data_IF_481701481711
#
_entry.id   IF_481701481711
#
_cell.length_a   1.000
_cell.length_b   1.000
_cell.length_c   1.000
_cell.angle_alpha   90.00
_cell.angle_beta   90.00
_cell.angle_gamma   90.00
#
_symmetry.space_group_name_H-M   'P 1'
#
loop_
_entity.id
_entity.type
_entity.pdbx_description
1 polymer ?
#
# COMPACT_ATOMS: atom_id res chain seq x y z
N UNK A 1 -37.88 6.31 5.79
CA UNK A 1 -37.15 6.64 5.12
C UNK A 1 -35.87 7.41 4.39
N UNK A 2 -35.12 7.22 4.73
CA UNK A 2 -33.72 7.51 4.77
C UNK A 2 -32.93 6.80 3.12
N UNK A 3 -33.00 7.55 1.81
CA UNK A 3 -32.95 6.93 0.76
C UNK A 3 -31.41 6.80 1.03
N UNK A 4 -30.54 5.59 0.96
CA UNK A 4 -29.28 5.91 0.62
C UNK A 4 -28.54 6.88 -0.71
N UNK A 5 -27.99 7.96 -0.23
CA UNK A 5 -27.03 8.83 -0.80
C UNK A 5 -25.94 8.45 -1.11
N UNK A 6 -26.06 6.84 -2.27
CA UNK A 6 -24.08 6.69 -2.25
C UNK A 6 -23.66 7.12 -3.54
N UNK A 7 -23.41 8.19 -3.39
CA UNK A 7 -22.72 8.90 -5.04
C UNK A 7 -21.06 7.85 -4.70
N UNK A 8 -21.57 6.71 -5.62
CA UNK A 8 -20.06 6.57 -5.95
C UNK A 8 -18.90 7.95 -6.70
N UNK A 9 -17.93 8.37 -6.21
CA UNK A 9 -17.15 8.83 -6.21
C UNK A 9 -15.81 8.32 -6.87
N UNK A 10 -15.70 8.19 -8.07
CA UNK A 10 -13.76 8.11 -8.72
C UNK A 10 -12.99 9.08 -7.46
N UNK A 11 -12.00 8.42 -7.35
CA UNK A 11 -10.72 9.21 -6.88
C UNK A 11 -10.77 10.26 -8.27
N UNK A 12 -10.62 11.44 -7.87
CA UNK A 12 -9.78 12.43 -8.84
C UNK A 12 -8.07 12.72 -8.96
N UNK A 13 -7.63 11.51 -9.64
CA UNK A 13 -5.81 11.85 -9.77
C UNK A 13 -5.34 12.75 -8.75
N UNK A 14 -4.78 12.62 -8.33
CA UNK A 14 -3.56 13.49 -6.98
C UNK A 14 -3.58 14.37 -8.74
N UNK A 15 -3.08 16.35 -9.06
CA UNK A 15 -2.90 16.76 -9.81
C UNK A 15 -1.40 16.41 -10.45
N UNK A 16 -0.29 15.75 -9.01
CA UNK A 16 0.71 14.65 -9.37
C UNK A 16 0.56 13.34 -9.15
N UNK A 17 0.81 12.76 -10.43
CA UNK A 17 0.74 11.30 -9.35
C UNK A 17 2.20 11.40 -8.36
N UNK A 18 2.01 11.22 -7.68
CA UNK A 18 2.98 10.79 -6.74
C UNK A 18 4.16 9.74 -7.96
N UNK A 19 5.15 10.14 -8.30
CA UNK A 19 5.81 9.51 -9.42
C UNK A 19 6.32 7.72 -8.03
N UNK A 20 4.99 7.02 -8.56
CA UNK A 20 5.12 6.01 -8.12
C UNK A 20 3.33 5.67 -8.69
N UNK A 21 3.71 5.39 -9.80
CA UNK A 21 2.65 4.44 -10.87
C UNK A 21 2.25 3.15 -10.41
N UNK A 22 1.27 2.85 -10.87
CA UNK A 22 0.62 1.85 -10.27
C UNK A 22 0.47 0.80 -11.52
N UNK A 23 0.37 -0.59 -10.66
CA UNK A 23 0.80 -1.67 -11.67
C UNK A 23 -0.11 -2.43 -12.82
N UNK A 24 0.51 -3.86 -13.48
CA UNK A 24 -0.54 -4.23 -14.65
C UNK A 24 -1.83 -3.95 -13.93
N UNK A 25 -1.60 -4.27 -12.17
CA UNK A 25 -3.20 -4.48 -11.68
C UNK A 25 -3.25 -2.92 -10.57
N UNK A 26 -3.88 -1.95 -11.45
CA UNK A 26 -4.27 -1.07 -10.90
C UNK A 26 -5.62 -0.65 -9.97
N UNK A 27 -5.50 -0.10 -9.49
CA UNK A 27 -7.08 0.68 -8.08
C UNK A 27 -7.64 2.33 -8.77
N UNK A 28 -8.23 2.42 -9.04
CA UNK A 28 -9.05 3.67 -8.99
C UNK A 28 -9.81 3.86 -7.68
N UNK A 29 -8.63 4.66 -6.86
CA UNK A 29 -9.28 4.90 -5.52
C UNK A 29 -10.06 6.56 -5.40
N UNK A 30 -11.27 5.94 -4.26
CA UNK A 30 -11.98 7.21 -3.67
C UNK A 30 -10.92 7.84 -2.99
N UNK A 31 -10.99 9.49 -2.96
CA UNK A 31 -10.34 10.00 -1.94
C UNK A 31 -10.92 9.83 -0.94
N UNK A 32 -9.82 9.84 0.23
CA UNK A 32 -10.14 9.99 1.68
C UNK A 32 -11.07 11.05 1.93
N UNK A 33 -12.35 11.04 2.56
CA UNK A 33 -12.79 12.17 3.56
C UNK A 33 -11.95 12.95 4.44
N UNK A 34 -11.88 14.09 4.24
CA UNK A 34 -11.22 14.94 5.40
C UNK A 34 -11.95 14.53 6.65
N UNK A 35 -13.06 14.21 6.77
CA UNK A 35 -13.83 14.39 8.16
C UNK A 35 -14.95 12.67 8.11
N UNK A 36 -14.16 11.91 7.46
CA UNK A 36 -14.95 10.55 7.45
C UNK A 36 -14.90 9.25 5.96
N UNK A 37 -15.07 8.03 6.51
CA UNK A 37 -14.91 7.33 5.10
C UNK A 37 -15.85 7.31 4.05
N UNK A 38 -15.54 8.04 3.15
CA UNK A 38 -16.06 7.71 1.70
C UNK A 38 -16.60 6.61 1.27
N UNK A 39 -17.74 6.04 1.27
CA UNK A 39 -17.83 4.63 0.42
C UNK A 39 -17.57 5.32 -1.56
N UNK A 40 -16.86 4.14 -1.89
CA UNK A 40 -16.60 4.34 -2.85
C UNK A 40 -16.17 3.19 -3.65
N UNK A 41 -16.24 3.22 -5.17
CA UNK A 41 -15.29 2.10 -5.98
C UNK A 41 -14.18 2.25 -6.14
N UNK A 42 -13.74 0.85 -6.34
CA UNK A 42 -12.51 0.95 -7.26
C UNK A 42 -12.25 0.06 -8.00
N UNK A 43 -11.85 0.54 -9.62
CA UNK A 43 -12.06 0.24 -10.74
C UNK A 43 -10.50 -0.45 -10.65
N UNK A 44 -10.14 -1.67 -11.10
CA UNK A 44 -9.00 -3.07 -10.86
C UNK A 44 -8.91 -3.03 -12.72
N UNK A 45 -7.89 -3.32 -12.90
CA UNK A 45 -7.57 -3.87 -14.76
C UNK A 45 -6.32 -4.56 -14.58
N UNK A 46 -6.34 -5.57 -15.47
CA UNK A 46 -5.02 -6.37 -15.77
C UNK A 46 -4.86 -6.09 -17.41
N UNK A 47 -3.33 -5.61 -16.96
CA UNK A 47 -2.94 -4.73 -18.82
C UNK A 47 -1.95 -5.98 -19.37
N UNK A 48 -2.26 -5.96 -20.56
CA UNK A 48 -0.83 -6.87 -21.37
C UNK A 48 0.20 -5.81 -21.89
N UNK A 49 1.15 -6.22 -21.62
CA UNK A 49 2.62 -5.58 -21.82
C UNK A 49 3.06 -5.18 -23.32
N UNK A 50 2.36 -5.91 -23.94
CA UNK A 50 3.08 -5.57 -25.56
C UNK A 50 2.38 -4.76 -26.21
N UNK A 51 0.56 -4.80 -25.69
CA UNK A 51 -0.29 -4.05 -26.67
C UNK A 51 -1.24 -3.56 -25.98
N UNK A 52 -0.85 -2.85 -24.57
CA UNK A 52 -1.41 -2.27 -23.61
C UNK A 52 -3.15 -2.35 -23.70
N UNK A 53 -3.47 -3.59 -24.10
CA UNK A 53 -5.31 -4.15 -23.70
C UNK A 53 -5.56 -4.37 -22.81
N UNK A 54 -6.53 -3.89 -21.95
CA UNK A 54 -6.92 -4.83 -21.09
C UNK A 54 -7.38 -6.38 -20.98
N UNK A 55 -7.02 -6.87 -20.31
CA UNK A 55 -7.24 -8.58 -20.86
C UNK A 55 -8.11 -8.58 -19.47
N UNK A 56 -8.39 -8.14 -18.17
CA UNK A 56 -9.45 -8.28 -17.14
C UNK A 56 -9.34 -6.74 -16.80
N UNK A 57 -10.99 -6.33 -16.19
CA UNK A 57 -11.68 -5.13 -15.65
C UNK A 57 -12.97 -5.71 -14.50
N UNK A 58 -12.38 -5.35 -13.63
CA UNK A 58 -13.90 -5.01 -12.13
C UNK A 58 -13.59 -4.20 -11.52
N UNK A 59 -15.04 -3.60 -11.12
CA UNK A 59 -15.11 -2.90 -9.46
C UNK A 59 -15.89 -3.13 -8.63
N UNK A 60 -15.09 -2.79 -7.62
CA UNK A 60 -15.27 -3.30 -6.25
C UNK A 60 -15.77 -2.67 -5.15
N UNK A 61 -16.51 -2.39 -4.67
CA UNK A 61 -17.50 -1.33 -3.26
C UNK A 61 -16.20 -1.74 -2.29
N UNK A 62 -14.94 -2.36 -2.04
CA UNK A 62 -14.02 -2.89 -0.96
C UNK A 62 -13.07 -1.98 -0.81
N UNK A 63 -12.84 -1.43 0.18
CA UNK A 63 -11.94 -0.45 0.55
C UNK A 63 -10.45 -0.77 0.36
N UNK A 64 -9.95 -1.94 0.57
CA UNK A 64 -8.62 -2.80 0.84
C UNK A 64 -8.40 -3.36 -0.93
N UNK A 65 -7.49 -2.87 -1.52
CA UNK A 65 -7.21 -3.60 -2.81
C UNK A 65 -6.59 -5.09 -2.40
N UNK A 66 -5.91 -4.86 -1.36
CA UNK A 66 -4.60 -6.55 -1.13
C UNK A 66 -5.25 -7.69 -1.39
N UNK A 67 -6.99 -7.26 -0.96
CA UNK A 67 -8.36 -8.88 -1.31
C UNK A 67 -8.50 -8.61 -2.86
N UNK A 68 -8.13 -7.71 -3.92
CA UNK A 68 -8.36 -7.69 -5.18
C UNK A 68 -7.31 -8.35 -5.61
N UNK A 69 -5.91 -8.91 -5.47
CA UNK A 69 -4.88 -9.38 -6.56
C UNK A 69 -5.27 -10.48 -6.97
N UNK A 70 -5.78 -11.59 -5.75
CA UNK A 70 -6.24 -13.08 -6.46
C UNK A 70 -7.38 -12.69 -7.55
N UNK A 71 -8.18 -12.90 -7.13
CA UNK A 71 -9.30 -12.88 -7.93
C UNK A 71 -9.17 -12.08 -9.42
N UNK A 72 -8.13 -10.70 -9.69
CA UNK A 72 -7.74 -10.43 -10.99
C UNK A 72 -6.39 -11.39 -11.49
N UNK A 73 -5.99 -12.19 -10.34
CA UNK A 73 -4.58 -13.16 -11.03
C UNK A 73 -5.81 -14.13 -11.68
N UNK A 74 -6.74 -14.76 -10.60
CA UNK A 74 -7.58 -16.07 -11.13
C UNK A 74 -8.18 -15.83 -12.53
N UNK A 75 -9.04 -14.33 -12.66
CA UNK A 75 -9.57 -14.16 -13.30
C UNK A 75 -8.89 -14.01 -15.08
N UNK A 76 -7.48 -13.84 -14.93
CA UNK A 76 -6.72 -13.91 -16.20
C UNK A 76 -5.75 -15.49 -16.80
N UNK A 77 -6.72 -16.15 -16.02
CA UNK A 77 -6.49 -17.33 -16.18
C UNK A 77 -6.06 -18.13 -17.42
N UNK A 78 -7.03 -17.75 -18.32
CA UNK A 78 -7.77 -17.79 -19.85
C UNK A 78 -7.03 -17.11 -20.72
N UNK A 79 -6.10 -16.21 -20.26
CA UNK A 79 -5.64 -15.39 -21.51
C UNK A 79 -4.32 -15.29 -21.07
N UNK A 80 -3.32 -16.03 -20.00
CA UNK A 80 -2.06 -16.19 -19.51
C UNK A 80 -1.24 -17.07 -19.46
N UNK A 81 0.23 -17.11 -20.41
CA UNK A 81 0.87 -18.24 -20.53
C UNK A 81 1.12 -18.69 -18.97
N UNK A 82 1.81 -20.34 -18.72
CA UNK A 82 2.62 -20.45 -17.67
C UNK A 82 3.89 -19.73 -17.24
N UNK A 83 4.49 -18.87 -18.33
CA UNK A 83 5.39 -18.09 -17.98
C UNK A 83 5.17 -17.05 -18.21
N UNK A 84 3.95 -16.39 -17.48
CA UNK A 84 3.51 -14.63 -18.04
C UNK A 84 3.82 -14.03 -16.25
N UNK A 85 4.66 -13.27 -16.43
CA UNK A 85 5.43 -12.51 -15.32
C UNK A 85 3.85 -11.79 -15.32
N UNK A 86 3.81 -11.44 -13.70
CA UNK A 86 2.66 -10.50 -13.08
C UNK A 86 3.78 -9.48 -12.25
N UNK A 87 2.91 -8.10 -12.58
CA UNK A 87 3.71 -6.68 -12.03
C UNK A 87 2.34 -6.19 -11.43
N UNK A 88 2.75 -6.06 -10.39
CA UNK A 88 1.35 -4.88 -9.59
C UNK A 88 1.80 -3.83 -8.97
N UNK A 89 1.05 -2.95 -8.46
CA UNK A 89 1.43 -1.85 -7.49
C UNK A 89 1.81 -1.93 -6.04
N UNK A 90 2.27 -1.41 -5.01
CA UNK A 90 2.63 -1.35 -4.17
C UNK A 90 1.65 -1.74 -2.50
N UNK A 91 0.09 -1.12 -2.85
CA UNK A 91 -0.60 -1.71 -2.32
C UNK A 91 -1.29 -2.96 -2.55
N UNK A 92 -0.77 -3.92 -3.48
CA UNK A 92 -1.12 -4.85 -3.08
C UNK A 92 0.39 -6.40 -2.18
N UNK A 93 1.51 -5.03 -1.82
CA UNK A 93 2.62 -6.02 -1.38
C UNK A 93 2.17 -5.96 0.39
N UNK A 94 1.42 -7.26 0.15
CA UNK A 94 1.43 -8.29 1.95
C UNK A 94 2.06 -9.52 2.18
N UNK A 95 2.13 -10.15 3.20
CA UNK A 95 2.48 -11.24 3.41
C UNK A 95 1.75 -12.51 2.80
N UNK A 96 0.63 -12.09 3.51
CA UNK A 96 -0.73 -13.23 2.33
C UNK A 96 -0.38 -13.30 0.70
N UNK A 97 -0.50 -12.12 0.18
CA UNK A 97 -0.56 -12.19 -1.19
C UNK A 97 0.96 -12.93 -1.56
N UNK A 98 2.36 -12.57 -1.52
CA UNK A 98 2.89 -13.23 -1.87
C UNK A 98 3.17 -14.61 -1.06
N UNK A 99 2.82 -14.67 -0.22
CA UNK A 99 2.87 -15.77 -0.05
C UNK A 99 2.14 -17.08 -0.61
N UNK A 100 0.64 -16.86 -0.90
CA UNK A 100 -0.22 -17.08 -2.35
C UNK A 100 0.67 -17.67 -3.42
N UNK A 101 1.10 -16.49 -3.85
CA UNK A 101 1.71 -16.18 -5.20
C UNK A 101 3.01 -16.98 -4.75
N UNK A 102 3.70 -17.34 -3.94
CA UNK A 102 4.40 -18.50 -4.18
C UNK A 102 4.21 -19.60 -3.86
N UNK A 103 3.22 -20.60 -2.79
CA UNK A 103 2.33 -21.52 -3.17
C UNK A 103 1.52 -21.61 -4.80
N UNK A 104 1.57 -20.87 -5.51
CA UNK A 104 0.57 -20.61 -6.73
C UNK A 104 1.70 -21.08 -7.93
N UNK A 105 3.02 -20.68 -7.59
CA UNK A 105 3.66 -20.49 -8.65
C UNK A 105 4.01 -19.58 -9.71
N UNK A 106 3.57 -18.92 -8.92
CA UNK A 106 3.07 -17.25 -10.30
C UNK A 106 4.27 -16.59 -9.75
N UNK A 107 5.15 -16.35 -10.92
CA UNK A 107 6.07 -15.15 -11.00
C UNK A 107 5.14 -13.96 -11.07
N UNK A 108 5.55 -13.37 -9.62
CA UNK A 108 5.41 -11.94 -9.84
C UNK A 108 6.48 -10.55 -9.04
N UNK A 109 5.82 -9.88 -9.42
CA UNK A 109 6.89 -8.56 -9.34
C UNK A 109 5.98 -7.09 -8.22
N UNK A 110 6.04 -7.29 -7.31
CA UNK A 110 5.20 -6.21 -5.96
C UNK A 110 6.16 -5.27 -5.47
N UNK A 111 5.87 -4.06 -5.74
CA UNK A 111 7.22 -3.46 -4.79
C UNK A 111 6.80 -3.23 -3.05
N UNK A 112 7.77 -3.07 -2.51
CA UNK A 112 6.68 -2.47 -1.24
C UNK A 112 6.88 -0.93 -1.11
N UNK A 113 5.84 -0.23 -0.32
CA UNK A 113 5.69 1.76 -0.24
C UNK A 113 7.46 2.03 0.21
N UNK A 114 8.11 1.34 0.63
CA UNK A 114 9.58 2.02 0.30
C UNK A 114 10.46 1.79 -0.61
N UNK A 115 10.45 1.34 -1.55
CA UNK A 115 11.30 0.67 -2.89
C UNK A 115 12.22 2.00 -3.90
N UNK A 116 11.66 2.99 -3.51
CA UNK A 116 12.04 3.94 -4.02
C UNK A 116 13.20 4.85 -3.08
N UNK A 117 12.87 4.52 -2.24
CA UNK A 117 13.71 5.14 -0.98
C UNK A 117 15.28 4.65 -0.76
N UNK A 118 15.02 3.13 -1.70
CA UNK A 118 15.99 2.22 -1.37
C UNK A 118 16.79 2.42 -3.34
N UNK A 119 16.14 2.78 -4.00
CA UNK A 119 16.41 3.23 -5.46
C UNK A 119 16.83 4.66 -5.75
N UNK A 120 18.35 4.55 -5.99
CA UNK A 120 18.94 5.94 -6.43
C UNK A 120 18.64 6.69 -7.46
N UNK A 121 17.44 5.95 -8.49
CA UNK A 121 17.48 6.71 -9.22
C UNK A 121 15.80 7.99 -9.30
N UNK A 122 15.78 7.22 -7.95
CA UNK A 122 14.54 8.13 -7.29
C UNK A 122 14.97 9.72 -6.07
N UNK A 123 16.47 9.44 -6.29
CA UNK A 123 16.96 10.52 -4.97
C UNK A 123 16.83 11.83 -5.57
N UNK A 124 15.96 12.82 -4.43
CA UNK A 124 16.19 14.22 -4.90
C UNK A 124 14.44 14.06 -5.78
N UNK A 125 13.67 13.19 -5.68
CA UNK A 125 12.07 13.16 -5.80
C UNK A 125 11.26 14.14 -4.97
N UNK A 126 11.57 14.14 -4.03
CA UNK A 126 11.22 15.41 -3.37
C UNK A 126 11.30 16.74 -3.34
N UNK A 127 12.23 17.17 -4.31
CA UNK A 127 12.40 18.27 -4.67
C UNK A 127 11.51 18.59 -5.48
N UNK A 128 10.85 17.61 -6.38
CA UNK A 128 9.69 18.35 -7.18
C UNK A 128 8.25 17.88 -6.57
N UNK A 129 7.76 17.25 -5.62
CA UNK A 129 7.18 17.61 -4.85
C UNK A 129 6.17 18.76 -5.25
N UNK A 130 4.76 18.80 -5.97
CA UNK A 130 3.76 19.64 -5.98
C UNK A 130 3.44 19.83 -4.99
N UNK A 131 3.03 21.15 -4.86
CA UNK A 131 3.26 21.58 -3.56
C UNK A 131 1.66 21.83 -3.74
N UNK A 132 0.76 21.03 -2.22
CA UNK A 132 -0.66 20.89 -1.93
C UNK A 132 -1.46 21.70 -2.81
N UNK A 133 -2.68 20.95 -3.26
CA UNK A 133 -3.68 21.47 -3.90
C UNK A 133 -4.66 22.66 -3.00
N UNK A 134 -5.21 23.07 -3.66
CA UNK A 134 -6.36 24.25 -2.55
C UNK A 134 -7.16 23.16 -2.02
N UNK A 135 -7.86 22.41 -2.46
CA UNK A 135 -8.49 21.47 -1.79
C UNK A 135 -7.99 20.20 -0.68
N UNK A 136 -6.59 20.88 -1.15
CA UNK A 136 -5.86 19.82 0.52
C UNK A 136 -6.42 20.41 1.67
N UNK A 137 -6.89 20.16 3.17
CA UNK A 137 -6.86 20.69 4.03
C UNK A 137 -5.66 21.49 4.60
N UNK A 138 -6.19 22.70 4.78
CA UNK A 138 -5.84 23.97 5.02
C UNK A 138 -5.62 24.37 6.45
N UNK A 139 -6.09 23.51 7.16
CA UNK A 139 -6.37 23.71 8.52
C UNK A 139 -5.10 23.38 9.32
N UNK A 140 -4.40 24.46 10.03
CA UNK A 140 -3.39 23.82 10.52
C UNK A 140 -3.64 22.23 11.76
N UNK A 141 -2.94 21.69 11.10
CA UNK A 141 -2.73 20.08 11.98
C UNK A 141 -2.03 20.69 13.36
N UNK A 142 -2.96 20.51 14.19
CA UNK A 142 -2.69 20.61 15.74
C UNK A 142 -1.61 19.89 15.79
N UNK A 143 -0.59 20.72 16.56
CA UNK A 143 0.83 20.04 17.15
C UNK A 143 0.42 18.49 18.25
N UNK A 144 0.37 17.86 17.92
CA UNK A 144 0.04 16.20 18.67
C UNK A 144 1.66 16.48 18.88
N UNK A 145 1.77 16.49 20.49
CA UNK A 145 2.85 16.09 20.56
C UNK A 145 3.69 14.81 20.71
N UNK A 146 4.79 14.92 20.03
CA UNK A 146 5.63 13.74 19.89
C UNK A 146 5.40 12.59 20.94
N UNK A 147 4.67 11.45 20.83
CA UNK A 147 5.37 9.98 21.38
C UNK A 147 6.38 9.70 21.28
N UNK A 148 7.06 9.24 22.53
CA UNK A 148 7.92 8.23 23.16
C UNK A 148 8.16 6.99 21.78
N UNK A 149 9.12 6.44 20.91
CA UNK A 149 8.95 5.62 20.31
C UNK A 149 9.76 4.76 20.70
N UNK A 150 10.20 3.40 20.20
CA UNK A 150 11.14 2.41 20.79
C UNK A 150 12.55 3.11 20.77
N UNK A 151 12.93 3.88 20.13
CA UNK A 151 14.41 4.69 19.82
C UNK A 151 14.88 5.68 21.30
N UNK A 152 13.24 5.92 21.50
CA UNK A 152 13.63 6.68 22.87
C UNK A 152 13.62 6.61 24.24
N UNK A 153 13.92 4.74 24.19
CA UNK A 153 14.20 3.74 25.31
C UNK A 153 15.62 3.65 25.12
N UNK A 154 16.36 3.79 25.86
CA UNK A 154 18.06 3.42 26.50
C UNK A 154 18.09 1.99 26.71
N UNK A 155 18.09 0.90 25.22
CA UNK A 155 18.57 -0.32 25.87
C UNK A 155 20.26 -0.94 25.56
N UNK A 156 20.71 -1.51 26.74
CA UNK A 156 22.16 -1.90 27.45
C UNK A 156 21.72 -3.40 26.19
N UNK A 157 22.48 -3.57 25.71
CA UNK A 157 22.78 -5.25 24.78
C UNK A 157 23.81 -5.96 25.73
N UNK A 158 24.35 -5.50 26.84
CA UNK A 158 25.52 -6.32 27.55
C UNK A 158 24.65 -6.83 28.67
N UNK A 159 24.12 -5.73 29.31
CA UNK A 159 22.91 -6.31 30.90
C UNK A 159 21.53 -6.45 30.39
N UNK A 160 21.03 -6.41 29.32
CA UNK A 160 20.08 -6.54 28.45
C UNK A 160 19.00 -5.94 29.17
N UNK A 161 19.10 -4.37 29.68
CA UNK A 161 18.54 -3.71 30.47
C UNK A 161 17.95 -2.34 29.10
N UNK A 162 16.75 -2.01 30.21
CA UNK A 162 16.08 -0.92 29.22
C UNK A 162 15.73 0.67 30.18
N UNK A 163 16.02 1.51 29.93
CA UNK A 163 15.59 2.25 30.85
C UNK A 163 14.81 3.48 29.83
N UNK A 164 13.96 4.19 30.26
CA UNK A 164 12.97 5.11 30.09
C UNK A 164 13.31 6.61 29.83
N UNK A 165 12.59 7.28 29.09
CA UNK A 165 13.27 8.47 28.87
C UNK A 165 13.10 9.43 29.95
N UNK A 166 12.03 8.84 31.09
CA UNK A 166 12.02 9.26 32.35
C UNK A 166 13.41 8.98 33.58
N UNK A 167 13.68 8.05 32.86
CA UNK A 167 15.45 7.49 33.60
C UNK A 167 14.93 6.88 34.94
N UNK A 168 13.69 5.78 34.71
CA UNK A 168 13.49 4.53 35.22
C UNK A 168 13.39 3.06 34.42
N UNK A 169 14.35 2.49 35.06
CA UNK A 169 14.26 0.64 34.95
C UNK A 169 13.57 0.42 34.33
N UNK A 170 13.32 -0.54 33.18
CA UNK A 170 12.26 -1.31 32.92
C UNK A 170 12.45 -2.98 32.91
N UNK A 171 11.36 -3.70 33.89
CA UNK A 171 11.64 -5.03 33.98
C UNK A 171 11.45 -5.80 32.70
N UNK A 172 12.04 -7.05 32.66
CA UNK A 172 11.68 -7.90 31.06
C UNK A 172 9.66 -8.43 31.55
N UNK A 173 9.33 -8.50 30.13
CA UNK A 173 7.99 -9.10 30.37
C UNK A 173 8.27 -10.00 28.85
N UNK A 174 9.15 -10.56 28.72
CA UNK A 174 9.19 -11.27 27.68
C UNK A 174 10.46 -11.61 27.02
N UNK A 175 11.77 -12.26 27.65
CA UNK A 175 12.91 -12.73 26.41
C UNK A 175 12.46 -13.53 25.22
N UNK A 176 13.30 -13.41 24.04
CA UNK A 176 13.30 -13.97 23.38
C UNK A 176 11.88 -14.41 22.52
N UNK A 177 10.80 -13.59 22.16
CA UNK A 177 9.70 -13.40 21.57
C UNK A 177 10.33 -13.32 20.03
N UNK A 178 9.50 -13.64 19.25
CA UNK A 178 9.41 -13.48 17.86
C UNK A 178 8.34 -12.66 17.81
N UNK A 179 8.28 -11.63 16.91
CA UNK A 179 6.96 -10.53 16.31
C UNK A 179 7.34 -10.20 14.76
N UNK A 180 6.66 -10.84 14.05
CA UNK A 180 6.48 -10.63 12.54
C UNK A 180 8.05 -11.22 11.87
N UNK A 181 8.47 -12.24 12.51
CA UNK A 181 9.52 -12.91 12.43
C UNK A 181 11.37 -11.93 12.49
N UNK A 182 10.72 -10.94 13.65
CA UNK A 182 12.08 -10.74 14.16
C UNK A 182 12.36 -11.30 15.77
N UNK A 183 13.82 -11.54 16.01
CA UNK A 183 13.93 -11.47 17.82
C UNK A 183 13.36 -10.24 18.31
N UNK A 184 12.82 -10.26 19.40
CA UNK A 184 12.41 -8.74 20.27
C UNK A 184 12.49 -9.45 21.81
N UNK A 185 13.15 -8.60 22.56
CA UNK A 185 12.83 -8.82 23.64
C UNK A 185 12.21 -7.60 24.39
N UNK A 186 11.07 -8.05 25.37
CA UNK A 186 9.87 -6.81 25.62
C UNK A 186 9.91 -6.70 27.46
N UNK A 187 10.09 -5.01 26.94
CA UNK A 187 10.35 -4.26 28.71
C UNK A 187 8.69 -4.38 28.85
N UNK A 188 8.55 -3.96 30.26
CA UNK A 188 7.34 -3.22 30.95
C UNK A 188 7.96 -2.04 31.98
N UNK A 189 7.53 -1.29 32.09
CA UNK A 189 7.55 -0.29 32.92
C UNK A 189 6.53 -0.33 34.36
N UNK A 190 7.49 -0.19 35.88
CA UNK A 190 6.35 -0.31 36.73
C UNK A 190 5.52 0.23 36.93
N UNK A 191 4.26 -0.15 37.58
CA UNK A 191 2.81 1.09 37.45
C UNK A 191 3.10 2.14 38.32
N UNK A 192 3.99 1.83 39.59
CA UNK A 192 4.53 2.63 40.64
C UNK A 192 5.45 3.54 40.27
N UNK A 193 5.89 3.43 38.83
CA UNK A 193 7.08 4.49 38.40
C UNK A 193 6.14 5.33 36.92
N UNK A 194 5.22 4.32 36.24
CA UNK A 194 4.72 5.08 35.24
C UNK A 194 2.97 5.37 35.21
N UNK A 195 2.24 5.88 36.74
CA UNK A 195 1.15 6.49 37.12
C UNK A 195 1.29 7.50 37.22
N UNK A 196 2.34 8.11 38.16
CA UNK A 196 2.92 9.43 38.70
C UNK A 196 3.81 9.90 37.75
N UNK A 197 4.33 9.66 36.41
CA UNK A 197 5.12 10.35 35.67
C UNK A 197 4.59 11.32 34.81
N UNK A 198 5.08 12.39 34.98
CA UNK A 198 4.62 13.85 34.50
C UNK A 198 4.93 13.46 32.74
N UNK A 199 5.87 12.41 31.92
CA UNK A 199 6.28 12.36 30.72
C UNK A 199 4.80 11.48 30.27
N UNK A 200 4.17 10.57 30.89
CA UNK A 200 2.84 10.07 30.37
C UNK A 200 2.02 9.76 29.60
N UNK A 201 1.64 11.26 29.88
CA UNK A 201 0.70 11.79 28.18
C UNK A 201 1.48 11.93 26.71
N UNK A 202 2.92 11.83 26.93
CA UNK A 202 3.95 11.85 25.82
C UNK A 202 4.42 10.00 25.36
N UNK A 203 4.15 9.25 26.81
CA UNK A 203 4.84 8.35 26.58
C UNK A 203 3.64 6.73 25.98
N UNK A 204 2.36 6.89 27.02
CA UNK A 204 1.27 6.29 26.58
C UNK A 204 0.02 6.75 25.46
N UNK A 205 -0.42 5.95 24.57
CA UNK A 205 -1.26 6.45 23.38
C UNK A 205 -2.73 6.63 24.31
N UNK A 206 -3.34 6.15 25.29
CA UNK A 206 -4.02 6.29 25.81
C UNK A 206 -4.06 5.73 27.59
N UNK A 207 -3.15 7.11 28.59
CA UNK A 207 -3.38 7.18 29.54
C UNK A 207 -4.05 6.54 30.70
N UNK A 208 -5.56 7.35 30.45
CA UNK A 208 -6.62 6.88 31.27
C UNK A 208 -6.45 5.33 31.27
N UNK A 209 -6.73 4.64 30.33
CA UNK A 209 -6.78 3.00 30.34
C UNK A 209 -6.10 2.39 30.47
N UNK A 210 -4.61 2.53 30.25
CA UNK A 210 -3.31 2.17 30.13
C UNK A 210 -2.39 2.21 31.20
N UNK A 211 -2.59 1.44 32.29
CA UNK A 211 -1.28 1.82 33.13
C UNK A 211 0.12 2.30 33.26
N UNK A 212 0.60 0.71 32.90
CA UNK A 212 1.97 0.99 31.97
C UNK A 212 2.73 1.00 30.76
N UNK A 213 3.82 1.74 30.38
CA UNK A 213 4.35 1.46 29.42
C UNK A 213 4.94 0.07 29.20
N UNK A 214 4.55 -0.60 27.64
CA UNK A 214 5.48 -2.01 27.01
C UNK A 214 6.52 -1.19 26.17
N UNK A 215 7.33 -1.39 26.11
CA UNK A 215 8.50 -1.52 24.80
C UNK A 215 8.73 -3.12 24.23
N UNK A 216 9.20 -2.93 22.69
CA UNK A 216 9.42 -4.38 22.29
C UNK A 216 11.14 -3.87 21.78
N UNK A 217 11.88 -4.18 22.27
CA UNK A 217 13.40 -3.91 21.32
C UNK A 217 13.37 -4.99 20.40
N UNK A 218 13.93 -4.81 18.80
CA UNK A 218 13.98 -5.79 18.07
C UNK A 218 15.74 -5.72 17.73
N UNK A 219 15.71 -7.49 17.69
CA UNK A 219 17.67 -7.84 17.83
C UNK A 219 18.28 -8.23 16.29
N UNK A 220 16.72 -7.90 15.08
CA UNK A 220 17.53 -8.57 14.23
C UNK A 220 16.09 -9.61 13.76
N UNK A 221 16.43 -10.51 12.47
CA UNK A 221 15.74 -11.76 12.15
C UNK A 221 15.82 -12.60 13.15
N UNK A 222 14.94 -13.38 13.04
CA UNK A 222 15.09 -14.99 13.66
C UNK A 222 15.36 -15.52 12.39
N UNK A 223 16.38 -16.27 12.89
CA UNK A 223 16.86 -17.22 12.19
C UNK A 223 16.23 -18.43 11.38
N UNK A 224 16.31 -18.40 10.05
CA UNK A 224 15.20 -19.11 9.08
C UNK A 224 13.53 -18.80 8.92
N UNK A 225 14.12 -17.26 9.54
CA UNK A 225 12.65 -16.70 8.80
C UNK A 225 12.79 -15.36 8.36
N UNK A 226 12.78 -16.01 7.04
CA UNK A 226 12.46 -15.20 5.97
C UNK A 226 11.57 -15.44 5.28
N UNK A 227 11.04 -14.28 5.57
CA UNK A 227 9.45 -13.57 5.11
C UNK A 227 9.33 -13.67 3.64
N UNK A 228 8.10 -14.10 3.16
CA UNK A 228 7.51 -13.58 1.39
C UNK A 228 7.64 -11.95 1.46
N UNK A 229 7.34 -11.16 2.07
CA UNK A 229 7.75 -9.92 1.72
C UNK A 229 9.63 -9.43 2.00
N UNK A 230 9.81 -9.84 2.69
CA UNK A 230 11.79 -9.83 2.73
C UNK A 230 12.18 -10.64 1.24
N UNK A 231 11.67 -11.87 0.80
CA UNK A 231 11.78 -12.50 -0.76
C UNK A 231 11.53 -11.51 -1.87
N UNK A 232 10.45 -10.81 -1.55
CA UNK A 232 10.06 -9.95 -2.65
C UNK A 232 10.44 -8.67 -2.86
N UNK A 233 11.23 -7.97 -1.25
CA UNK A 233 12.13 -7.16 -1.79
C UNK A 233 13.36 -7.06 -2.01
N UNK A 234 13.76 -8.13 -1.90
CA UNK A 234 15.71 -8.97 -2.41
C UNK A 234 14.81 -8.76 -3.97
N UNK A 235 13.86 -9.32 -4.42
CA UNK A 235 13.80 -9.63 -6.03
C UNK A 235 13.36 -8.19 -6.61
N UNK A 236 12.57 -7.29 -5.77
CA UNK A 236 12.33 -5.88 -6.37
C UNK A 236 13.76 -5.30 -6.08
N UNK A 237 14.24 -5.27 -5.67
CA UNK A 237 15.86 -4.25 -5.42
C UNK A 237 16.71 -4.30 -6.59
N UNK A 238 16.66 -6.07 -6.77
CA UNK A 238 17.71 -6.24 -8.14
C UNK A 238 17.23 -5.85 -9.41
N UNK A 239 18.53 -5.50 -9.93
CA UNK A 239 18.35 -5.28 -11.42
C UNK A 239 17.34 -5.63 -12.42
N UNK A 240 16.78 -6.74 -12.80
CA UNK A 240 16.18 -7.00 -13.02
C UNK A 240 14.35 -6.45 -12.58
N UNK A 241 14.39 -6.49 -11.10
CA UNK A 241 12.87 -6.18 -10.34
C UNK A 241 12.72 -5.11 -10.80
N UNK A 242 13.82 -3.54 -10.51
CA UNK A 242 13.80 -2.69 -10.82
C UNK A 242 13.14 -2.50 -12.42
N UNK A 243 13.94 -3.02 -13.61
CA UNK A 243 13.23 -2.76 -14.76
C UNK A 243 12.01 -3.52 -15.17
N UNK A 244 11.43 -4.39 -14.13
CA UNK A 244 10.34 -5.06 -14.38
C UNK A 244 9.42 -3.91 -13.82
N UNK A 245 9.60 -3.02 -13.03
CA UNK A 245 8.64 -1.87 -12.57
C UNK A 245 8.71 -0.73 -13.31
N UNK A 246 9.76 -0.59 -13.68
CA UNK A 246 9.57 0.33 -14.98
C UNK A 246 9.05 -0.15 -16.17
N UNK A 247 9.45 -0.88 -16.74
CA UNK A 247 8.21 -1.53 -17.60
C UNK A 247 6.65 -1.44 -17.60
N UNK A 248 6.34 -1.79 -16.13
CA UNK A 248 5.14 -1.66 -15.41
C UNK A 248 4.60 -0.86 -15.62
N UNK A 249 5.30 0.55 -15.42
CA UNK A 249 5.31 1.92 -15.22
C UNK A 249 4.15 2.21 -16.65
N UNK A 250 5.34 1.95 -17.67
CA UNK A 250 4.87 2.14 -19.16
C UNK A 250 4.14 1.53 -19.88
N UNK A 251 3.75 0.40 -19.18
CA UNK A 251 2.44 -0.26 -19.55
C UNK A 251 1.19 0.46 -18.86
N UNK A 252 0.86 0.48 -17.83
CA UNK A 252 -0.18 0.88 -17.37
C UNK A 252 -0.51 2.48 -16.81
N UNK A 253 -0.11 3.20 -17.11
CA UNK A 253 0.13 4.73 -16.86
C UNK A 253 -0.80 5.00 -18.05
N UNK A 254 -0.34 4.69 -19.58
CA UNK A 254 -1.33 5.20 -20.56
C UNK A 254 -2.09 4.72 -20.82
N UNK A 255 -2.59 3.72 -20.51
CA UNK A 255 -3.92 3.39 -20.44
C UNK A 255 -4.86 3.85 -19.63
N UNK A 256 -4.51 4.22 -17.98
CA UNK A 256 -5.76 5.07 -17.40
C UNK A 256 -5.43 6.12 -17.91
N UNK A 257 -4.45 6.62 -17.85
CA UNK A 257 -4.33 8.34 -18.62
C UNK A 257 -5.42 8.25 -19.91
N UNK A 258 -5.38 7.30 -20.53
CA UNK A 258 -6.49 7.84 -21.59
C UNK A 258 -7.47 7.27 -21.30
N UNK A 259 -8.38 6.27 -20.76
CA UNK A 259 -9.34 6.14 -20.16
C UNK A 259 -10.02 7.36 -18.72
N UNK A 260 -8.84 8.23 -18.17
CA UNK A 260 -9.10 8.98 -17.40
C UNK A 260 -9.27 10.47 -18.12
N UNK A 261 -7.81 10.66 -18.60
CA UNK A 261 -7.90 12.06 -19.61
C UNK A 261 -8.59 12.28 -20.89
N UNK A 262 -8.43 11.11 -21.57
CA UNK A 262 -9.41 11.26 -23.05
C UNK A 262 -10.68 10.92 -23.13
N UNK A 263 -10.85 9.84 -22.03
CA UNK A 263 -12.38 9.32 -22.26
C UNK A 263 -13.11 10.33 -21.19
N UNK A 264 -11.97 10.61 -20.37
CA UNK A 264 -13.00 11.76 -19.25
C UNK A 264 -13.67 11.10 -18.12
N UNK A 265 -13.62 9.37 -17.86
CA UNK A 265 -13.41 8.28 -16.92
C UNK A 265 -12.96 9.12 -15.67
N UNK A 266 -13.01 10.15 -15.35
CA UNK A 266 -12.76 10.54 -13.71
C UNK A 266 -12.98 10.60 -12.25
N UNK A 267 -14.85 9.69 -12.74
CA UNK A 267 -15.38 9.37 -11.64
C UNK A 267 -16.63 8.33 -12.04
N UNK A 268 -17.15 7.48 -11.14
CA UNK A 268 -18.18 6.49 -11.77
C UNK A 268 -19.72 7.38 -12.05
N UNK A 269 -20.43 7.08 -12.68
CA UNK A 269 -21.69 8.45 -12.53
C UNK A 269 -22.64 7.38 -12.57
N UNK A 270 -22.45 6.07 -12.54
CA UNK A 270 -23.25 5.11 -12.11
C UNK A 270 -23.44 4.35 -10.60
N UNK A 271 -24.34 4.18 -9.70
CA UNK A 271 -24.59 3.72 -8.65
C UNK A 271 -24.95 1.65 -8.62
N UNK A 272 -24.39 1.62 -7.79
CA UNK A 272 -24.63 0.27 -7.59
C UNK A 272 -23.25 -0.99 -8.11
N UNK A 273 -22.84 -1.85 -7.58
CA UNK A 273 -21.61 -2.50 -7.68
C UNK A 273 -21.38 -2.97 -9.40
N UNK A 274 -22.87 -3.48 -9.74
CA UNK A 274 -22.97 -4.50 -11.19
C UNK A 274 -22.95 -3.35 -12.10
N UNK A 275 -23.82 -2.06 -12.29
CA UNK A 275 -23.72 -1.05 -12.79
C UNK A 275 -22.34 -0.25 -13.18
N UNK A 276 -21.71 0.01 -12.17
CA UNK A 276 -20.39 0.67 -12.13
C UNK A 276 -19.41 -0.33 -12.62
N UNK A 277 -19.54 -1.54 -12.28
CA UNK A 277 -18.80 -2.44 -13.28
C UNK A 277 -18.75 -2.61 -14.67
N UNK A 278 -19.94 -3.01 -14.97
CA UNK A 278 -20.14 -2.20 -16.71
C UNK A 278 -19.99 -1.25 -16.68
N UNK A 279 -19.93 -0.36 -16.36
CA UNK A 279 -19.48 1.45 -16.79
C UNK A 279 -18.09 0.86 -17.10
N UNK A 280 -17.23 0.39 -15.93
CA UNK A 280 -15.53 0.51 -16.14
C UNK A 280 -15.57 -0.30 -17.10
N UNK A 281 -15.98 -1.70 -16.93
CA UNK A 281 -15.63 -2.76 -18.42
C UNK A 281 -15.89 -2.11 -19.52
N UNK A 282 -17.26 -0.76 -20.08
CA UNK A 282 -17.33 -0.90 -20.72
C UNK A 282 -16.39 0.71 -21.41
N UNK A 283 -15.63 1.29 -20.24
CA UNK A 283 -14.40 1.95 -20.26
C UNK A 283 -13.25 1.53 -20.89
N UNK A 284 -13.18 -0.04 -20.74
CA UNK A 284 -12.35 -0.93 -20.76
C UNK A 284 -12.14 -1.00 -22.50
N UNK A 285 -13.65 -1.70 -22.72
CA UNK A 285 -13.41 -2.12 -24.20
C UNK A 285 -13.40 -1.26 -25.24
N UNK A 286 -13.96 0.03 -24.69
CA UNK A 286 -13.57 0.99 -25.67
C UNK A 286 -12.06 1.93 -26.05
N UNK A 287 -11.30 1.67 -24.91
CA UNK A 287 -9.86 1.20 -24.51
C UNK A 287 -8.88 0.41 -26.12
N UNK A 288 -9.72 -0.80 -25.90
CA UNK A 288 -9.21 -1.83 -26.11
C UNK A 288 -9.48 -1.64 -27.60
N UNK A 289 -10.73 -1.16 -27.84
CA UNK A 289 -10.69 -0.85 -29.48
C UNK A 289 -10.26 -0.11 -30.41
N UNK A 290 -9.78 1.36 -29.74
CA UNK A 290 -8.89 2.02 -30.14
C UNK A 290 -7.51 1.44 -30.35
N UNK A 291 -6.87 0.44 -29.15
CA UNK A 291 -5.53 -0.11 -29.68
C UNK A 291 -5.74 -0.97 -30.40
N UNK A 292 -6.49 -1.68 -30.57
CA UNK A 292 -7.03 -2.74 -32.04
C UNK A 292 -6.95 -2.14 -32.88
N UNK A 293 -7.36 -0.94 -33.32
CA UNK A 293 -7.67 0.03 -34.59
C UNK A 293 -6.35 0.63 -35.22
N UNK A 294 -5.47 0.72 -33.77
CA UNK A 294 -4.16 1.50 -34.22
C UNK A 294 -3.17 0.71 -34.41
N UNK A 295 -3.42 -0.85 -33.94
CA UNK A 295 -2.10 -2.01 -33.47
C UNK A 295 -2.45 -2.70 -35.22
N UNK A 296 -3.82 -2.32 -35.83
CA UNK A 296 -3.53 -2.82 -37.32
C UNK A 296 -4.77 -4.09 -37.38
N UNK A 297 -6.22 -3.44 -38.26
CA UNK A 297 -6.30 -4.97 -38.75
C UNK A 297 -5.71 -4.39 -39.60
N UNK A 298 -4.82 -3.48 -40.02
CA UNK A 298 -3.83 -3.82 -41.50
C UNK A 298 -2.87 -4.63 -41.91
N UNK A 299 -3.51 -5.79 -42.21
CA UNK A 299 -2.60 -7.02 -42.60
C UNK A 299 -3.85 -8.04 -43.14
#
# INVERSE_FOLDING_TARGET
>A
NRTDNESAKMATPHPNPLPGGEGAIDALRAPKAIDGIIQGYTGVAAVDEKTQIVVEAQAHGTGSEQELLRPMIEATALVRAPETIHAADAGYHSEANLKDLAETEIDAYIPDNGYRQRDARYAGQDAHRAKPEALHDKRPKADKPRRFTPADFRFDPETQTCTCPAGKRLYGNGGNCVINGYRAIKFQGAKQDCVPCALRGQCLRTPEKTPTRQVAIFLGKAPGHESHTDRMRAKIDSETGRRMITRRFATVEPVFGNIRGNKRLDRFTLRGRTKVDGQWKLYCLVHNIEKLAHHGYAQ
#
